data_IF_365922581121
#
_entry.id   IF_365922581121
#
_cell.length_a   1.000
_cell.length_b   1.000
_cell.length_c   1.000
_cell.angle_alpha   90.00
_cell.angle_beta   90.00
_cell.angle_gamma   90.00
#
_symmetry.space_group_name_H-M   'P 1'
#
loop_
_entity.id
_entity.type
_entity.pdbx_description
1 polymer ?
#
# COMPACT_ATOMS: atom_id res chain seq x y z
N UNK A 1 65.98 2.37 -11.24
CA UNK A 1 65.15 2.89 -10.16
C UNK A 1 64.11 3.59 -11.20
N UNK A 2 63.33 2.93 -11.40
CA UNK A 2 61.81 3.38 -12.66
C UNK A 2 60.59 2.41 -12.04
N UNK A 3 60.01 3.15 -11.30
CA UNK A 3 58.40 3.28 -10.60
C UNK A 3 57.99 4.27 -10.70
N UNK A 4 56.72 5.32 -10.96
CA UNK A 4 55.49 4.54 -11.07
C UNK A 4 54.32 5.69 -11.80
N UNK A 5 54.53 6.52 -12.91
CA UNK A 5 53.42 6.96 -13.74
C UNK A 5 52.53 6.23 -14.45
N UNK A 6 52.63 4.86 -14.66
CA UNK A 6 51.68 4.60 -15.00
C UNK A 6 50.49 3.66 -14.16
N UNK A 7 50.80 3.68 -12.34
CA UNK A 7 50.32 3.22 -11.81
C UNK A 7 49.34 3.59 -11.04
N UNK A 8 49.81 5.28 -11.29
CA UNK A 8 49.00 6.53 -11.17
C UNK A 8 47.15 6.45 -11.93
N UNK A 9 47.54 6.31 -13.41
CA UNK A 9 46.68 6.63 -14.43
C UNK A 9 45.52 5.36 -14.28
N UNK A 10 45.77 4.26 -13.89
CA UNK A 10 44.78 2.69 -13.87
C UNK A 10 44.11 2.90 -12.09
N UNK A 11 44.13 3.59 -11.74
CA UNK A 11 44.03 4.06 -9.87
C UNK A 11 42.83 4.98 -10.61
N UNK A 12 42.63 6.24 -10.93
CA UNK A 12 41.51 6.40 -11.77
C UNK A 12 40.25 6.08 -12.54
N UNK A 13 40.72 4.63 -13.13
CA UNK A 13 39.86 4.02 -13.71
C UNK A 13 38.96 2.98 -13.09
N UNK A 14 39.87 2.62 -12.25
CA UNK A 14 39.38 1.51 -11.12
C UNK A 14 38.07 2.39 -10.13
N UNK A 15 38.46 3.19 -10.02
CA UNK A 15 37.21 3.73 -9.05
C UNK A 15 36.20 4.24 -10.09
N UNK A 16 36.44 4.41 -11.34
CA UNK A 16 35.21 4.93 -12.28
C UNK A 16 34.37 3.81 -12.41
N UNK A 17 35.02 2.41 -12.74
CA UNK A 17 34.30 1.22 -12.97
C UNK A 17 33.68 0.54 -11.89
N UNK A 18 34.19 0.81 -10.37
CA UNK A 18 33.52 0.24 -9.42
C UNK A 18 32.19 1.62 -8.54
N UNK A 19 31.96 2.67 -9.22
CA UNK A 19 30.95 3.29 -9.07
C UNK A 19 29.82 2.78 -10.27
N UNK A 20 30.43 3.08 -11.31
CA UNK A 20 29.61 2.34 -11.88
C UNK A 20 28.68 0.93 -11.70
N UNK A 21 29.08 0.07 -11.14
CA UNK A 21 28.95 -1.92 -10.86
C UNK A 21 27.74 -1.51 -9.78
N UNK A 22 27.78 -0.56 -9.17
CA UNK A 22 26.76 0.21 -7.73
C UNK A 22 25.55 0.66 -8.36
N UNK A 23 26.04 1.52 -9.45
CA UNK A 23 24.52 2.22 -10.12
C UNK A 23 24.15 0.73 -10.99
N UNK A 24 24.56 0.33 -11.67
CA UNK A 24 24.19 -1.17 -12.46
C UNK A 24 23.33 -1.91 -10.93
N UNK A 25 23.51 -1.91 -10.01
CA UNK A 25 23.04 -2.86 -8.76
C UNK A 25 21.94 -2.18 -8.43
N UNK A 26 21.66 -0.80 -8.20
CA UNK A 26 20.53 -0.12 -7.66
C UNK A 26 19.60 -0.52 -9.17
N UNK A 27 19.85 -0.20 -10.50
CA UNK A 27 18.93 -0.13 -11.16
C UNK A 27 18.56 -1.31 -11.33
N UNK A 28 18.87 -2.88 -11.34
CA UNK A 28 18.55 -3.86 -11.22
C UNK A 28 17.72 -4.45 -10.25
N UNK A 29 17.84 -3.50 -8.93
CA UNK A 29 17.03 -3.46 -7.97
C UNK A 29 15.55 -2.75 -8.02
N UNK A 30 15.76 -1.28 -8.42
CA UNK A 30 14.16 -0.79 -8.61
C UNK A 30 13.38 -1.34 -9.66
N UNK A 31 14.27 -2.36 -10.68
CA UNK A 31 13.33 -2.83 -12.44
C UNK A 31 13.14 -4.22 -11.76
N UNK A 32 13.03 -4.51 -10.43
CA UNK A 32 12.29 -5.38 -10.01
C UNK A 32 11.06 -5.35 -9.74
N UNK A 33 10.13 -3.99 -10.34
CA UNK A 33 8.93 -3.75 -10.20
C UNK A 33 8.05 -3.89 -9.09
N UNK A 34 7.70 -4.68 -8.43
CA UNK A 34 6.98 -4.83 -6.62
C UNK A 34 7.76 -3.96 -6.01
N UNK A 35 9.11 -3.11 -5.91
CA UNK A 35 9.83 -1.87 -4.95
C UNK A 35 9.02 -0.68 -5.47
N UNK A 36 9.11 -0.55 -7.20
CA UNK A 36 8.58 0.72 -7.59
C UNK A 36 7.34 0.93 -7.15
N UNK A 37 5.98 -0.24 -7.42
CA UNK A 37 4.76 -0.03 -6.83
C UNK A 37 4.11 0.01 -5.67
N UNK A 38 5.53 -0.58 -4.52
CA UNK A 38 4.95 0.16 -2.89
C UNK A 38 5.82 0.96 -3.02
N UNK A 39 6.84 1.67 -3.42
CA UNK A 39 7.66 2.94 -2.66
C UNK A 39 6.43 4.30 -3.43
N UNK A 40 6.04 3.69 -5.18
CA UNK A 40 5.11 5.10 -5.53
C UNK A 40 3.91 5.32 -4.36
N UNK A 41 3.20 3.94 -4.28
CA UNK A 41 2.38 3.68 -3.34
C UNK A 41 2.08 4.49 -1.81
N UNK A 42 3.09 4.48 -1.21
CA UNK A 42 3.53 5.15 -0.17
C UNK A 42 3.57 6.85 0.08
N UNK A 43 4.50 7.15 -0.97
CA UNK A 43 4.66 8.02 -1.43
C UNK A 43 3.36 9.21 -1.89
N UNK A 44 2.49 8.80 -2.91
CA UNK A 44 1.43 9.02 -2.97
C UNK A 44 0.17 9.19 -1.79
N UNK A 45 0.39 8.12 -0.31
CA UNK A 45 -0.72 8.02 0.32
C UNK A 45 0.05 9.45 1.55
N UNK A 46 1.04 9.58 1.63
CA UNK A 46 1.57 10.33 2.50
C UNK A 46 1.57 11.87 1.80
N UNK A 47 1.64 12.23 0.79
CA UNK A 47 0.94 13.43 -0.29
C UNK A 47 -0.34 13.77 -0.13
N UNK A 48 -0.89 12.56 -0.10
CA UNK A 48 -2.22 12.78 -0.16
C UNK A 48 -3.05 13.26 1.73
N UNK A 49 -2.92 12.46 2.17
CA UNK A 49 -2.73 12.57 3.88
C UNK A 49 -2.54 13.97 4.21
N UNK A 50 -1.46 14.91 3.66
CA UNK A 50 -1.09 15.88 3.86
C UNK A 50 -2.18 16.96 3.20
N UNK A 51 -2.69 16.64 2.11
CA UNK A 51 -3.85 17.84 1.69
C UNK A 51 -4.78 17.43 2.39
N UNK A 52 -5.56 16.06 3.02
CA UNK A 52 -6.47 16.12 3.95
C UNK A 52 -6.31 16.75 5.17
N UNK A 53 -5.60 16.58 5.81
CA UNK A 53 -4.57 17.23 7.30
C UNK A 53 -5.01 18.68 6.71
N UNK A 54 -4.56 19.62 5.76
CA UNK A 54 -4.64 20.63 5.77
C UNK A 54 -6.30 20.95 5.53
N UNK A 55 -6.85 20.37 4.73
CA UNK A 55 -8.55 20.64 4.49
C UNK A 55 -9.16 20.77 6.36
N UNK A 56 -8.58 19.58 6.92
CA UNK A 56 -9.16 19.41 8.68
C UNK A 56 -8.67 20.75 9.13
N UNK A 57 -7.49 21.25 8.99
CA UNK A 57 -7.01 22.10 10.10
C UNK A 57 -7.52 23.41 9.63
N UNK A 58 -7.05 23.66 8.65
CA UNK A 58 -7.58 25.17 7.84
C UNK A 58 -8.97 25.09 7.80
N UNK A 59 -9.85 24.36 7.36
CA UNK A 59 -11.28 24.42 7.51
C UNK A 59 -12.61 23.93 8.22
N UNK A 60 -12.42 22.97 8.41
CA UNK A 60 -12.88 22.11 9.85
C UNK A 60 -12.75 22.57 11.51
N UNK A 61 -11.23 22.55 11.23
CA UNK A 61 -10.78 22.95 13.26
C UNK A 61 -12.00 24.26 13.12
N UNK A 62 -11.64 25.45 12.45
CA UNK A 62 -12.12 26.82 12.87
C UNK A 62 -13.11 27.04 12.63
N UNK A 63 -14.27 26.04 11.99
CA UNK A 63 -15.68 25.63 11.85
C UNK A 63 -16.00 24.98 12.81
N UNK A 64 -15.54 24.12 13.41
CA UNK A 64 -15.63 23.63 14.76
C UNK A 64 -15.62 24.50 16.19
N UNK A 65 -14.36 25.53 15.77
CA UNK A 65 -13.87 26.67 17.22
C UNK A 65 -15.21 27.48 17.10
N UNK A 66 -15.87 27.72 15.74
CA UNK A 66 -16.95 29.16 15.67
C UNK A 66 -18.24 28.48 16.20
N UNK A 67 -18.23 27.45 15.99
CA UNK A 67 -19.76 26.16 15.85
C UNK A 67 -19.67 26.46 17.93
N UNK A 68 -18.75 26.00 18.07
CA UNK A 68 -18.66 25.77 19.61
C UNK A 68 -18.93 26.84 20.64
N UNK A 69 -18.07 28.23 19.99
CA UNK A 69 -18.50 29.08 20.57
C UNK A 69 -19.63 29.66 20.20
N UNK A 70 -20.49 29.88 19.13
CA UNK A 70 -22.02 30.71 18.84
C UNK A 70 -23.05 29.28 19.87
N UNK A 71 -22.52 28.53 20.34
CA UNK A 71 -23.43 27.13 20.78
C UNK A 71 -23.17 27.51 22.50
N UNK A 72 -22.25 28.28 22.62
CA UNK A 72 -21.93 28.69 24.19
C UNK A 72 -21.37 27.40 24.91
N UNK A 73 -20.95 26.62 24.34
CA UNK A 73 -20.15 25.12 24.76
C UNK A 73 -19.04 25.81 25.07
N UNK A 74 -18.31 26.64 24.58
CA UNK A 74 -16.87 26.70 24.84
C UNK A 74 -16.83 27.27 26.22
N UNK A 75 -17.46 27.90 27.03
CA UNK A 75 -17.67 27.97 28.42
C UNK A 75 -17.26 26.97 29.21
N UNK A 76 -18.36 25.61 28.68
CA UNK A 76 -18.38 24.11 28.92
C UNK A 76 -17.17 23.30 29.16
N UNK A 77 -16.78 23.62 27.55
CA UNK A 77 -15.34 22.33 27.25
C UNK A 77 -14.19 22.79 27.68
N UNK A 78 -13.89 24.30 27.77
CA UNK A 78 -12.51 25.14 28.71
C UNK A 78 -12.74 25.19 29.83
N UNK A 79 -14.16 25.15 30.65
CA UNK A 79 -14.10 24.67 32.23
C UNK A 79 -14.69 23.23 32.63
N UNK A 80 -14.32 22.33 32.05
CA UNK A 80 -14.87 20.73 31.66
C UNK A 80 -13.21 20.39 32.31
N UNK A 81 -12.68 20.76 33.25
CA UNK A 81 -11.11 20.29 33.42
C UNK A 81 -11.89 19.87 34.73
N UNK A 82 -12.16 18.32 34.93
CA UNK A 82 -12.14 17.78 36.27
C UNK A 82 -10.88 17.52 37.02
N UNK A 83 -11.13 18.67 37.61
CA UNK A 83 -9.71 19.37 38.78
C UNK A 83 -9.77 18.42 40.26
N UNK A 84 -9.06 16.81 39.55
CA UNK A 84 -9.03 16.27 41.09
C UNK A 84 -7.61 15.92 41.07
N UNK A 85 -6.84 16.48 42.01
CA UNK A 85 -5.69 16.56 42.83
C UNK A 85 -4.39 16.75 41.68
N UNK A 86 -4.83 18.15 40.82
CA UNK A 86 -3.76 18.85 40.14
C UNK A 86 -3.43 18.64 38.63
N UNK A 87 -4.03 17.29 38.43
CA UNK A 87 -4.26 16.81 37.19
C UNK A 87 -5.30 17.31 36.03
N UNK A 88 -5.13 18.48 35.47
CA UNK A 88 -6.34 18.53 34.14
C UNK A 88 -6.26 17.66 33.15
N UNK A 89 -7.04 17.01 33.47
CA UNK A 89 -7.85 15.55 32.41
C UNK A 89 -8.73 16.82 31.45
N UNK A 90 -7.91 17.05 29.92
CA UNK A 90 -8.61 17.69 28.92
C UNK A 90 -9.57 16.69 28.18
N UNK A 91 -11.15 16.57 28.91
CA UNK A 91 -11.59 15.82 27.93
C UNK A 91 -12.00 16.16 26.60
N UNK A 92 -12.43 17.77 26.73
CA UNK A 92 -12.85 18.54 25.94
C UNK A 92 -11.94 18.19 23.97
N UNK A 93 -10.65 18.10 24.48
CA UNK A 93 -9.62 18.43 23.62
C UNK A 93 -10.03 16.66 22.75
N UNK A 94 -10.42 15.64 23.51
CA UNK A 94 -10.23 14.48 22.98
C UNK A 94 -11.20 14.36 22.63
N UNK A 95 -12.45 14.74 22.82
CA UNK A 95 -14.08 14.92 22.04
C UNK A 95 -13.82 15.69 20.93
N UNK A 96 -13.15 16.82 20.50
CA UNK A 96 -12.94 17.44 19.61
C UNK A 96 -11.94 16.95 18.77
N UNK A 97 -10.31 15.97 18.57
CA UNK A 97 -10.19 15.47 18.09
C UNK A 97 -10.98 14.07 17.81
N UNK A 98 -11.54 13.63 17.74
CA UNK A 98 -12.65 12.44 17.80
C UNK A 98 -13.24 12.78 16.46
N UNK A 99 -13.78 14.04 17.32
CA UNK A 99 -15.16 14.57 16.07
C UNK A 99 -14.28 14.73 14.39
N UNK A 100 -13.07 15.72 14.83
CA UNK A 100 -12.57 15.78 13.56
C UNK A 100 -11.99 14.87 13.49
N UNK A 101 -11.65 13.56 13.59
CA UNK A 101 -11.08 12.53 12.89
C UNK A 101 -12.39 11.69 12.08
N UNK A 102 -13.67 11.92 12.73
CA UNK A 102 -14.70 11.30 12.15
C UNK A 102 -15.22 11.59 10.89
N UNK A 103 -15.30 13.02 11.20
CA UNK A 103 -15.09 14.20 9.62
C UNK A 103 -14.08 14.12 8.80
N UNK A 104 -12.61 13.83 9.59
CA UNK A 104 -11.79 13.48 7.90
C UNK A 104 -12.09 12.09 7.20
N UNK A 105 -12.32 11.18 8.15
CA UNK A 105 -12.74 9.66 8.02
C UNK A 105 -14.36 9.83 6.64
N UNK A 106 -14.85 11.06 7.45
CA UNK A 106 -15.99 10.61 6.49
C UNK A 106 -16.19 11.49 5.35
N UNK A 107 -14.97 12.50 5.01
CA UNK A 107 -14.58 13.46 3.69
C UNK A 107 -14.16 12.04 3.07
N UNK A 108 -12.56 11.55 3.35
CA UNK A 108 -11.72 10.76 2.87
C UNK A 108 -12.86 9.71 2.56
N UNK A 109 -13.59 9.08 2.90
CA UNK A 109 -14.70 7.90 2.18
C UNK A 109 -15.65 8.40 1.31
N UNK A 110 -16.18 9.47 1.39
CA UNK A 110 -17.02 10.29 0.40
C UNK A 110 -16.31 10.56 -0.98
N UNK A 111 -15.08 11.25 -0.87
CA UNK A 111 -14.43 11.83 -2.07
C UNK A 111 -13.15 10.69 -2.65
N UNK A 112 -12.75 9.81 -1.73
CA UNK A 112 -12.07 9.00 -2.14
C UNK A 112 -12.47 7.52 -2.87
N UNK A 113 -13.11 6.90 -1.57
CA UNK A 113 -12.89 5.38 -1.47
C UNK A 113 -14.20 5.27 -2.44
N UNK A 114 -15.26 5.90 -2.40
CA UNK A 114 -16.98 5.70 -3.03
C UNK A 114 -16.26 6.09 -4.72
N UNK A 115 -15.63 7.00 -5.11
CA UNK A 115 -15.63 7.70 -6.41
C UNK A 115 -14.46 6.57 -7.06
N UNK A 116 -13.30 6.06 -6.41
CA UNK A 116 -12.24 4.86 -6.41
C UNK A 116 -13.39 3.87 -6.90
N UNK A 117 -13.86 3.13 -5.95
CA UNK A 117 -14.86 1.79 -5.93
C UNK A 117 -15.93 2.05 -7.02
N UNK A 118 -16.63 2.93 -7.20
CA UNK A 118 -16.95 3.44 -8.67
C UNK A 118 -16.45 3.12 -9.94
N UNK A 119 -15.36 3.36 -9.86
CA UNK A 119 -14.51 3.54 -11.15
C UNK A 119 -13.85 2.27 -10.93
N UNK A 120 -13.49 1.19 -10.27
CA UNK A 120 -13.14 -0.28 -9.84
C UNK A 120 -13.70 -0.73 -10.32
N UNK A 121 -15.40 -0.90 -9.99
CA UNK A 121 -16.11 -1.86 -10.71
C UNK A 121 -16.08 -1.20 -11.75
N UNK A 122 -16.01 0.07 -12.73
CA UNK A 122 -16.48 0.34 -14.19
C UNK A 122 -14.70 0.20 -15.29
N UNK A 123 -13.63 0.40 -14.37
CA UNK A 123 -13.13 0.05 -15.31
C UNK A 123 -11.74 -1.08 -15.08
N UNK A 124 -12.24 -1.85 -13.75
CA UNK A 124 -11.81 -3.25 -13.73
C UNK A 124 -12.33 -4.02 -14.01
N UNK A 125 -12.95 -4.93 -14.63
CA UNK A 125 -13.69 -6.08 -14.23
C UNK A 125 -12.92 -6.97 -13.35
N UNK A 126 -13.72 -7.12 -12.31
CA UNK A 126 -13.33 -7.94 -11.18
C UNK A 126 -12.15 -9.36 -11.70
N UNK A 127 -11.29 -8.91 -11.34
CA UNK A 127 -10.32 -10.02 -11.61
C UNK A 127 -10.51 -10.73 -10.52
N UNK A 128 -11.09 -11.53 -10.57
CA UNK A 128 -11.37 -12.93 -9.42
C UNK A 128 -10.10 -13.18 -9.10
N UNK A 129 -9.37 -13.43 -8.18
CA UNK A 129 -8.07 -13.98 -8.23
C UNK A 129 -8.32 -15.20 -9.05
N UNK A 130 -7.62 -15.25 -10.13
CA UNK A 130 -7.60 -16.70 -11.35
C UNK A 130 -8.06 -17.78 -10.79
N UNK A 131 -8.60 -18.25 -10.44
CA UNK A 131 -9.14 -19.71 -9.91
C UNK A 131 -8.38 -20.51 -10.77
N UNK A 132 -7.36 -21.04 -10.27
CA UNK A 132 -6.24 -22.19 -10.83
C UNK A 132 -6.49 -22.27 -12.32
N UNK A 133 -6.32 -21.75 -12.92
CA UNK A 133 -7.29 -21.83 -14.63
C UNK A 133 -5.95 -23.23 -15.25
N UNK A 134 -5.45 -23.94 -14.33
CA UNK A 134 -4.08 -25.23 -14.73
C UNK A 134 -3.99 -26.14 -13.21
N UNK A 135 -4.27 -27.11 -13.60
CA UNK A 135 -3.87 -27.90 -12.68
C UNK A 135 -2.13 -29.02 -13.11
N UNK A 136 -1.78 -29.36 -12.33
CA UNK A 136 -1.00 -30.71 -12.65
C UNK A 136 -1.52 -31.74 -12.95
N UNK A 137 -0.87 -32.27 -13.95
CA UNK A 137 -1.48 -33.59 -14.59
C UNK A 137 -0.72 -34.40 -13.37
N UNK A 138 -1.79 -35.68 -13.14
CA UNK A 138 -0.83 -36.51 -11.86
C UNK A 138 0.08 -37.87 -12.88
N UNK A 139 0.07 -38.04 -14.21
CA UNK A 139 1.01 -38.81 -15.03
C UNK A 139 2.49 -37.87 -15.09
N UNK A 140 2.50 -36.92 -15.77
CA UNK A 140 3.48 -36.22 -15.72
C UNK A 140 3.76 -35.16 -15.26
N UNK A 141 3.12 -34.79 -14.27
CA UNK A 141 3.28 -33.23 -13.55
C UNK A 141 3.60 -32.13 -14.09
N UNK A 142 3.01 -31.98 -15.73
CA UNK A 142 2.94 -30.47 -16.41
C UNK A 142 1.46 -30.13 -16.30
N UNK A 143 1.41 -28.75 -16.12
CA UNK A 143 0.87 -27.63 -16.02
C UNK A 143 -0.46 -28.10 -17.01
N UNK A 144 -1.83 -28.30 -16.59
CA UNK A 144 -2.76 -28.38 -17.80
C UNK A 144 -4.11 -27.75 -17.57
N UNK A 145 -5.35 -26.91 -18.40
CA UNK A 145 -5.89 -26.61 -18.19
C UNK A 145 -6.86 -27.42 -17.35
N UNK A 146 -7.55 -26.73 -16.40
CA UNK A 146 -8.60 -27.41 -15.51
C UNK A 146 -9.54 -28.38 -16.18
N UNK A 147 -10.03 -27.78 -17.45
CA UNK A 147 -11.19 -28.53 -18.49
C UNK A 147 -10.74 -29.38 -19.87
N UNK A 148 -9.10 -29.69 -19.62
CA UNK A 148 -9.12 -30.46 -20.45
C UNK A 148 -9.08 -31.71 -19.67
N UNK A 149 -10.12 -32.63 -21.05
CA UNK A 149 -10.24 -34.23 -21.09
C UNK A 149 -8.44 -34.99 -21.07
N UNK A 150 -7.92 -34.36 -22.17
CA UNK A 150 -6.28 -35.40 -22.94
C UNK A 150 -5.09 -33.90 -21.89
N UNK A 151 -4.53 -34.72 -21.58
CA UNK A 151 -3.12 -33.88 -20.85
C UNK A 151 -2.06 -33.76 -22.82
N UNK A 152 -1.99 -32.31 -22.76
CA UNK A 152 -1.08 -32.09 -24.13
C UNK A 152 0.35 -32.94 -23.93
N UNK A 153 1.07 -33.28 -22.84
CA UNK A 153 2.37 -33.07 -22.86
C UNK A 153 2.33 -34.84 -23.07
N UNK A 154 1.60 -35.75 -21.96
CA UNK A 154 1.77 -37.47 -22.01
C UNK A 154 0.40 -37.83 -22.66
N UNK A 155 -0.19 -37.23 -23.39
CA UNK A 155 -1.84 -37.56 -23.97
C UNK A 155 -2.72 -38.83 -23.29
N UNK A 156 -2.20 -38.60 -21.89
CA UNK A 156 -3.16 -39.54 -21.26
C UNK A 156 -4.21 -38.95 -20.94
N UNK A 157 -5.33 -39.70 -20.76
CA UNK A 157 -6.84 -39.20 -20.64
C UNK A 157 -7.07 -38.65 -19.29
N UNK A 158 -7.23 -37.58 -19.07
CA UNK A 158 -7.43 -37.29 -17.33
C UNK A 158 -8.80 -37.16 -16.61
N UNK A 159 -8.67 -37.88 -15.61
CA UNK A 159 -9.81 -37.23 -14.38
C UNK A 159 -10.83 -36.51 -14.56
N UNK A 160 -12.03 -35.85 -14.37
CA UNK A 160 -12.90 -35.02 -14.15
C UNK A 160 -12.16 -34.27 -13.26
N UNK A 161 -11.90 -32.88 -13.34
CA UNK A 161 -11.29 -31.76 -12.32
C UNK A 161 -12.22 -31.78 -11.19
N UNK A 162 -12.47 -33.07 -10.14
CA UNK A 162 -12.73 -32.41 -9.00
C UNK A 162 -11.93 -31.41 -7.91
N UNK A 163 -12.63 -30.85 -7.84
CA UNK A 163 -12.29 -29.44 -6.99
C UNK A 163 -12.10 -29.54 -5.39
N UNK A 164 -10.75 -29.99 -5.40
CA UNK A 164 -9.89 -29.61 -4.12
C UNK A 164 -9.51 -30.61 -3.15
N UNK A 165 -9.78 -32.01 -3.65
CA UNK A 165 -8.45 -32.91 -3.08
C UNK A 165 -7.08 -33.55 -3.54
N UNK A 166 -5.99 -33.21 -2.48
CA UNK A 166 -5.23 -33.60 -3.10
C UNK A 166 -4.66 -34.72 -2.71
N UNK A 167 -4.17 -35.87 -3.84
CA UNK A 167 -4.10 -37.23 -3.56
C UNK A 167 -3.77 -37.64 -3.08
N UNK A 168 -4.93 -38.74 -1.98
CA UNK A 168 -4.59 -39.68 -1.03
C UNK A 168 -4.23 -41.13 -1.45
N UNK A 169 -2.89 -40.59 -1.60
CA UNK A 169 -1.81 -41.82 -2.57
C UNK A 169 -1.45 -42.88 -1.33
N UNK A 170 -2.13 -43.92 -1.06
CA UNK A 170 -2.34 -45.25 -0.44
C UNK A 170 -0.41 -45.58 -0.88
#
# INVERSE_FOLDING_TARGET
MERPFSTLRNWGERGWNASTREMGGFKKFILRGNVVDLAVGVVIGAAFSGVVDSLVKDFISPLIGVALLTLHLNQDFKNAFWEYQGQRFAFGDFVNALISFLIVAFVLYFFVVRPVALLQDRFLPREEPKAPEKRECPFCLSEVPLKATRCAYCTAQLPPAEEGTPAEVR
#
